data_IF_057256168812
#
_entry.id   IF_057256168812
#
_cell.length_a   1.000
_cell.length_b   1.000
_cell.length_c   1.000
_cell.angle_alpha   90.00
_cell.angle_beta   90.00
_cell.angle_gamma   90.00
#
_symmetry.space_group_name_H-M   'P 1'
#
loop_
_entity.id
_entity.type
_entity.pdbx_description
1 polymer ?
#
# COMPACT_ATOMS: atom_id res chain seq x y z
N UNK A 1 -25.46 11.03 24.35
CA UNK A 1 -24.65 12.13 24.98
C UNK A 1 -23.14 12.50 25.78
N UNK A 2 -22.64 11.19 26.40
CA UNK A 2 -21.54 11.00 26.70
C UNK A 2 -20.64 10.90 25.10
N UNK A 3 -21.26 9.94 24.63
CA UNK A 3 -19.82 9.11 23.07
C UNK A 3 -19.88 10.31 21.97
N UNK A 4 -20.45 11.45 21.58
CA UNK A 4 -20.09 12.62 21.23
C UNK A 4 -19.17 13.28 21.55
N UNK A 5 -18.89 13.40 23.49
CA UNK A 5 -18.23 14.24 23.48
C UNK A 5 -16.64 13.93 23.63
N UNK A 6 -16.70 12.11 23.87
CA UNK A 6 -15.57 11.63 24.14
C UNK A 6 -14.58 11.34 22.92
N UNK A 7 -15.10 11.97 21.77
CA UNK A 7 -14.48 11.80 20.29
C UNK A 7 -13.66 12.82 19.72
N UNK A 8 -13.83 13.65 20.02
CA UNK A 8 -13.77 15.24 19.60
C UNK A 8 -12.60 15.81 20.65
N UNK A 9 -11.31 15.94 20.50
CA UNK A 9 -10.54 17.04 21.60
C UNK A 9 -10.35 18.41 21.07
N UNK A 10 -11.15 18.99 20.22
CA UNK A 10 -10.85 20.64 18.97
C UNK A 10 -11.89 21.17 20.21
N UNK A 11 -11.26 22.25 20.83
CA UNK A 11 -11.87 23.18 21.75
C UNK A 11 -12.77 24.29 21.25
N UNK A 12 -12.97 24.48 20.09
CA UNK A 12 -13.89 25.22 19.25
C UNK A 12 -15.02 24.79 19.15
N UNK A 13 -15.82 23.62 19.31
CA UNK A 13 -16.52 23.20 18.84
C UNK A 13 -17.92 22.93 20.35
N UNK A 14 -17.28 23.33 21.31
CA UNK A 14 -18.17 23.09 22.66
C UNK A 14 -18.74 24.63 22.42
N UNK A 15 -18.15 25.73 21.86
CA UNK A 15 -18.86 26.77 21.85
C UNK A 15 -19.85 27.15 21.14
N UNK A 16 -19.92 26.07 19.93
CA UNK A 16 -21.17 25.59 19.28
C UNK A 16 -22.46 25.61 19.69
N UNK A 17 -21.81 24.37 20.38
CA UNK A 17 -22.71 23.56 20.97
C UNK A 17 -23.25 24.22 22.48
N UNK A 18 -22.59 24.70 23.33
CA UNK A 18 -22.81 25.60 24.62
C UNK A 18 -24.38 26.92 23.88
N UNK A 19 -23.49 27.63 23.20
CA UNK A 19 -24.44 28.59 22.04
C UNK A 19 -25.99 27.69 21.60
N UNK A 20 -25.60 26.75 21.17
CA UNK A 20 -27.27 26.23 20.93
C UNK A 20 -28.29 25.84 22.03
N UNK A 21 -27.22 25.24 23.02
CA UNK A 21 -27.91 25.12 23.96
C UNK A 21 -28.63 26.20 24.98
N UNK A 22 -27.94 27.38 24.94
CA UNK A 22 -28.73 28.68 25.58
C UNK A 22 -29.39 29.23 24.90
N UNK A 23 -29.98 28.48 23.69
CA UNK A 23 -31.45 28.85 22.84
C UNK A 23 -32.49 28.23 23.32
N UNK A 24 -32.60 27.23 24.11
CA UNK A 24 -33.54 26.56 24.47
C UNK A 24 -34.43 27.18 25.45
N UNK A 25 -33.58 28.40 26.36
CA UNK A 25 -34.41 29.35 27.09
C UNK A 25 -34.97 30.54 26.52
N UNK A 26 -34.91 30.99 24.65
CA UNK A 26 -35.77 31.78 24.29
C UNK A 26 -37.48 31.31 24.32
N UNK A 27 -38.23 32.36 25.23
CA UNK A 27 -39.68 32.56 24.66
C UNK A 27 -39.82 33.45 23.40
N UNK A 28 -40.92 32.81 22.76
CA UNK A 28 -41.11 33.72 21.26
C UNK A 28 -41.87 35.09 22.00
N UNK A 29 -41.45 35.98 21.42
CA UNK A 29 -42.00 37.58 21.73
C UNK A 29 -42.39 37.31 20.45
N UNK A 30 -43.76 38.18 20.52
CA UNK A 30 -44.57 37.22 19.47
C UNK A 30 -44.74 38.35 18.44
N UNK A 31 -43.85 39.52 18.27
CA UNK A 31 -44.07 41.21 17.46
C UNK A 31 -43.46 41.35 16.44
N UNK A 32 -42.71 39.97 15.50
CA UNK A 32 -41.93 40.24 14.42
C UNK A 32 -41.60 38.62 13.86
N UNK A 33 -42.39 38.66 12.83
CA UNK A 33 -42.56 36.78 12.05
C UNK A 33 -41.57 36.82 11.58
N UNK A 34 -40.32 36.98 11.94
CA UNK A 34 -39.35 36.20 11.28
C UNK A 34 -39.25 34.64 11.57
N UNK A 35 -39.79 33.77 10.59
CA UNK A 35 -39.71 32.71 10.51
C UNK A 35 -38.84 31.83 11.00
N UNK A 36 -37.55 32.21 11.05
CA UNK A 36 -36.50 31.53 11.49
C UNK A 36 -35.58 32.76 11.74
N UNK A 37 -35.38 32.12 13.39
CA UNK A 37 -34.75 33.39 14.09
C UNK A 37 -33.43 33.48 13.65
N UNK A 38 -32.22 35.12 13.58
CA UNK A 38 -31.79 35.05 13.07
C UNK A 38 -30.29 34.75 13.91
N UNK A 39 -30.50 33.91 15.08
CA UNK A 39 -29.22 32.97 15.66
C UNK A 39 -29.41 31.58 15.25
N UNK A 40 -30.28 31.41 14.71
CA UNK A 40 -30.06 30.38 13.84
C UNK A 40 -29.17 30.05 12.51
N UNK A 41 -29.46 31.37 11.79
CA UNK A 41 -28.84 31.63 10.75
C UNK A 41 -27.79 31.81 11.17
N UNK A 42 -27.08 32.47 12.24
CA UNK A 42 -25.55 32.64 12.28
C UNK A 42 -24.95 31.51 13.04
N UNK A 43 -25.65 30.65 13.58
CA UNK A 43 -25.09 28.82 13.95
C UNK A 43 -24.95 28.39 12.54
N UNK A 44 -26.09 28.13 11.66
CA UNK A 44 -25.71 27.44 10.60
C UNK A 44 -24.49 28.17 9.52
N UNK A 45 -24.51 29.39 9.55
CA UNK A 45 -23.02 30.06 8.63
C UNK A 45 -21.80 29.33 9.64
N UNK A 46 -21.58 29.10 10.74
CA UNK A 46 -20.51 28.45 11.26
C UNK A 46 -20.53 26.80 11.25
N UNK A 47 -21.63 26.39 10.80
CA UNK A 47 -21.23 25.25 10.80
C UNK A 47 -20.57 25.19 9.61
N UNK A 48 -19.11 23.77 9.64
CA UNK A 48 -18.74 23.42 8.33
C UNK A 48 -19.73 23.08 6.90
N UNK A 49 -19.22 23.49 6.08
CA UNK A 49 -19.79 23.18 4.94
C UNK A 49 -20.05 21.67 4.31
N UNK A 50 -21.03 21.85 3.78
CA UNK A 50 -21.69 20.41 3.35
C UNK A 50 -20.83 20.22 2.09
N UNK A 51 -20.16 18.68 2.33
CA UNK A 51 -19.58 18.51 0.81
C UNK A 51 -19.57 17.22 0.60
N UNK A 52 -19.18 16.38 -0.09
CA UNK A 52 -19.46 14.87 -0.95
C UNK A 52 -18.93 14.23 0.56
N UNK A 53 -17.92 14.46 1.54
CA UNK A 53 -17.42 13.21 2.18
C UNK A 53 -17.71 14.12 3.48
N UNK A 54 -18.65 14.53 4.32
CA UNK A 54 -18.77 14.86 5.40
C UNK A 54 -20.76 15.41 5.76
N UNK A 55 -21.74 14.42 4.94
CA UNK A 55 -23.11 13.78 5.20
C UNK A 55 -23.05 13.91 6.86
N UNK A 56 -22.14 12.57 7.23
CA UNK A 56 -22.66 12.23 8.55
C UNK A 56 -22.15 13.29 9.45
N UNK A 57 -21.83 14.16 9.42
CA UNK A 57 -20.87 15.08 10.79
C UNK A 57 -22.24 16.62 10.31
N UNK A 58 -22.49 16.61 9.13
CA UNK A 58 -23.06 17.98 8.55
C UNK A 58 -24.39 17.91 9.34
N UNK A 59 -25.36 16.84 8.64
CA UNK A 59 -26.64 16.16 8.96
C UNK A 59 -27.20 16.09 10.40
N UNK A 60 -26.33 15.73 11.41
CA UNK A 60 -26.99 15.88 12.45
C UNK A 60 -26.97 17.30 13.03
N UNK A 61 -25.42 18.02 12.61
CA UNK A 61 -25.30 19.62 13.27
C UNK A 61 -26.51 20.24 12.69
N UNK A 62 -27.16 20.42 11.66
CA UNK A 62 -27.08 21.33 10.85
C UNK A 62 -29.33 21.07 11.29
N UNK A 63 -29.54 19.50 11.75
CA UNK A 63 -30.97 19.09 12.24
C UNK A 63 -31.09 19.96 13.39
N UNK A 64 -29.59 19.75 14.66
CA UNK A 64 -29.52 19.89 15.77
C UNK A 64 -30.02 21.72 15.44
N UNK A 65 -29.06 22.67 14.75
CA UNK A 65 -29.66 23.99 14.76
C UNK A 65 -30.95 24.49 14.32
N UNK A 66 -31.90 23.37 13.35
CA UNK A 66 -33.04 23.57 13.44
C UNK A 66 -34.15 23.58 14.02
N UNK A 67 -33.71 22.35 15.07
CA UNK A 67 -34.89 21.67 15.89
C UNK A 67 -35.52 22.49 16.41
N UNK A 68 -35.10 23.53 17.10
CA UNK A 68 -36.02 24.68 18.07
C UNK A 68 -36.85 25.26 17.21
N UNK A 69 -37.22 25.28 15.79
CA UNK A 69 -38.14 25.97 14.92
C UNK A 69 -39.18 24.58 14.87
N UNK A 70 -40.22 25.42 14.80
CA UNK A 70 -41.46 24.21 15.07
C UNK A 70 -41.47 23.56 13.80
N UNK A 71 -42.54 22.60 13.29
CA UNK A 71 -42.32 21.64 12.44
C UNK A 71 -40.84 22.03 11.45
N UNK A 72 -40.11 22.40 11.22
CA UNK A 72 -38.75 22.61 10.55
C UNK A 72 -38.04 21.05 10.06
N UNK A 73 -38.03 20.52 11.15
CA UNK A 73 -37.44 18.84 10.96
C UNK A 73 -38.53 18.27 10.50
N UNK A 74 -39.39 17.98 10.68
CA UNK A 74 -40.42 17.32 10.05
C UNK A 74 -41.06 17.51 8.91
N UNK A 75 -40.86 19.01 8.59
CA UNK A 75 -41.47 19.63 7.10
C UNK A 75 -40.30 18.73 6.15
N UNK A 76 -38.64 19.16 6.98
CA UNK A 76 -37.45 18.75 5.80
C UNK A 76 -37.47 17.49 5.59
N UNK A 77 -37.98 16.62 6.47
CA UNK A 77 -37.82 15.06 6.59
C UNK A 77 -38.98 14.28 5.79
N UNK A 78 -39.83 15.35 5.29
CA UNK A 78 -41.20 14.85 4.63
C UNK A 78 -41.85 14.03 5.32
N UNK A 79 -41.98 13.96 6.73
CA UNK A 79 -42.76 13.73 7.75
C UNK A 79 -44.28 14.52 7.84
N UNK A 80 -44.33 15.60 7.32
CA UNK A 80 -45.47 16.56 7.20
C UNK A 80 -45.62 16.61 5.03
N UNK A 81 -46.54 15.94 5.07
CA UNK A 81 -46.36 16.08 3.61
C UNK A 81 -47.14 17.23 3.45
N UNK A 82 -46.73 17.67 1.88
CA UNK A 82 -47.47 18.71 1.44
C UNK A 82 -48.77 18.83 0.93
N UNK A 83 -49.56 19.99 1.10
CA UNK A 83 -50.98 19.70 1.69
C UNK A 83 -51.18 19.52 2.60
N UNK A 84 -50.59 19.27 3.89
CA UNK A 84 -51.05 18.97 5.29
C UNK A 84 -51.15 20.35 5.38
N UNK A 85 -52.48 20.69 6.35
CA UNK A 85 -52.52 21.75 7.58
C UNK A 85 -51.10 22.32 8.39
N UNK A 86 -50.21 21.68 8.65
CA UNK A 86 -49.31 21.79 9.63
C UNK A 86 -48.06 22.45 8.43
N UNK A 87 -48.05 21.99 7.28
CA UNK A 87 -47.30 22.22 6.00
C UNK A 87 -47.22 23.83 5.53
N UNK A 88 -46.10 24.15 6.42
CA UNK A 88 -45.71 26.12 6.17
C UNK A 88 -45.13 25.66 5.11
N UNK A 89 -44.97 26.26 4.11
CA UNK A 89 -44.45 25.72 2.48
C UNK A 89 -43.51 27.08 2.20
N UNK A 90 -43.77 28.13 2.98
CA UNK A 90 -42.94 29.65 3.35
C UNK A 90 -42.07 28.99 4.44
N UNK A 91 -41.97 28.53 5.02
CA UNK A 91 -40.95 27.80 5.99
C UNK A 91 -40.09 26.85 5.16
N UNK A 92 -40.23 26.01 3.98
CA UNK A 92 -39.83 24.92 3.36
C UNK A 92 -38.56 25.66 2.67
N UNK A 93 -39.46 27.12 1.68
CA UNK A 93 -38.76 27.90 1.02
C UNK A 93 -37.38 28.41 1.86
N UNK A 94 -37.34 29.00 2.88
CA UNK A 94 -36.50 29.49 3.81
C UNK A 94 -35.31 28.26 4.10
N UNK A 95 -35.94 27.05 4.52
CA UNK A 95 -35.19 25.32 4.97
C UNK A 95 -34.44 25.29 3.54
N UNK A 96 -34.64 25.56 2.28
CA UNK A 96 -33.90 25.45 1.44
C UNK A 96 -32.94 26.56 1.16
N UNK A 97 -33.36 27.73 1.41
CA UNK A 97 -31.98 28.60 1.17
C UNK A 97 -31.04 28.44 2.45
N UNK A 98 -31.28 27.90 2.88
CA UNK A 98 -30.56 27.15 4.61
C UNK A 98 -29.49 26.41 3.96
N UNK A 99 -30.00 24.95 3.38
CA UNK A 99 -29.02 24.23 2.64
C UNK A 99 -28.39 24.74 1.60
N UNK A 100 -28.76 25.24 0.86
CA UNK A 100 -28.46 26.10 -0.24
C UNK A 100 -26.68 27.23 0.26
N UNK A 101 -27.20 27.54 1.22
CA UNK A 101 -26.03 28.38 1.63
C UNK A 101 -25.19 27.73 2.40
N UNK A 102 -25.58 26.59 3.41
CA UNK A 102 -24.36 25.88 3.60
C UNK A 102 -23.82 24.75 3.22
N UNK A 103 -24.12 24.61 1.75
CA UNK A 103 -23.35 23.80 0.86
C UNK A 103 -22.01 24.81 0.53
N UNK A 104 -20.98 23.81 0.06
CA UNK A 104 -19.69 24.04 -0.25
C UNK A 104 -19.72 24.62 -1.89
N UNK A 105 -19.32 25.85 -1.94
CA UNK A 105 -19.69 25.80 -3.60
C UNK A 105 -18.21 26.09 -4.21
N UNK A 106 -17.27 25.50 -3.79
CA UNK A 106 -15.85 25.62 -3.75
C UNK A 106 -15.77 24.76 -5.26
N UNK A 107 -14.61 25.14 -5.99
CA UNK A 107 -14.38 24.98 -7.43
C UNK A 107 -14.35 23.18 -7.63
N UNK A 108 -13.69 22.96 -6.36
CA UNK A 108 -13.70 21.38 -6.16
C UNK A 108 -15.04 20.28 -5.67
N UNK A 109 -15.81 21.30 -5.23
CA UNK A 109 -16.97 20.39 -4.81
C UNK A 109 -17.73 20.04 -6.14
N UNK A 110 -18.36 18.73 -5.74
CA UNK A 110 -19.55 18.69 -6.77
C UNK A 110 -20.98 18.26 -5.93
N UNK A 111 -21.08 18.97 -4.52
CA UNK A 111 -22.44 19.30 -4.29
C UNK A 111 -23.51 20.17 -5.11
N UNK A 112 -22.75 20.75 -6.06
CA UNK A 112 -23.76 21.64 -6.86
C UNK A 112 -24.61 20.86 -7.76
N UNK A 113 -23.58 19.69 -8.31
CA UNK A 113 -24.36 18.78 -9.53
C UNK A 113 -26.00 18.08 -8.56
N UNK A 114 -25.72 18.11 -7.26
CA UNK A 114 -26.91 17.72 -6.80
C UNK A 114 -28.48 18.89 -6.56
N UNK A 115 -27.65 20.03 -6.01
CA UNK A 115 -28.07 21.25 -5.50
C UNK A 115 -29.15 21.89 -6.71
N UNK A 116 -28.35 21.43 -8.22
CA UNK A 116 -29.48 22.17 -9.52
C UNK A 116 -30.58 21.57 -9.64
N UNK A 117 -31.50 22.72 -9.24
CA UNK A 117 -33.00 22.02 -9.92
C UNK A 117 -33.18 21.04 -11.29
N UNK A 118 -33.91 20.48 -11.34
CA UNK A 118 -33.97 19.58 -12.85
C UNK A 118 -35.01 20.16 -13.25
N UNK A 119 -34.77 20.47 -15.18
CA UNK A 119 -35.65 21.12 -15.92
C UNK A 119 -37.29 20.48 -15.78
N UNK A 120 -37.89 19.84 -15.26
CA UNK A 120 -39.11 19.19 -15.16
C UNK A 120 -39.58 19.72 -13.76
N UNK A 121 -38.96 20.09 -12.72
CA UNK A 121 -39.13 20.15 -11.37
C UNK A 121 -39.92 22.05 -11.03
N UNK A 122 -41.23 21.90 -10.85
CA UNK A 122 -41.95 22.81 -10.96
C UNK A 122 -41.33 23.82 -9.83
N UNK A 123 -41.69 23.46 -8.59
CA UNK A 123 -40.58 23.95 -7.71
C UNK A 123 -39.80 23.34 -6.77
N UNK A 124 -38.68 23.77 -6.08
CA UNK A 124 -37.54 23.14 -5.35
C UNK A 124 -37.80 23.61 -4.43
N UNK A 125 -38.27 22.27 -3.85
CA UNK A 125 -38.69 22.91 -1.88
C UNK A 125 -37.11 22.08 -1.46
N UNK A 126 -37.09 22.88 -0.25
CA UNK A 126 -35.98 22.64 0.84
C UNK A 126 -36.49 21.00 1.96
N UNK A 127 -37.42 20.24 1.77
CA UNK A 127 -37.63 19.07 1.86
C UNK A 127 -37.19 17.67 0.32
N UNK A 128 -37.63 18.92 -0.83
CA UNK A 128 -37.00 17.65 -1.92
C UNK A 128 -35.71 18.02 -1.94
N UNK A 129 -35.19 19.28 -2.04
CA UNK A 129 -33.47 19.14 -1.93
C UNK A 129 -33.05 18.28 -0.88
N UNK A 130 -33.43 18.27 0.55
CA UNK A 130 -32.34 17.48 1.48
C UNK A 130 -32.80 15.77 1.13
N UNK A 131 -34.39 15.58 0.21
CA UNK A 131 -34.05 14.28 0.55
C UNK A 131 -33.42 13.80 -1.27
N UNK A 132 -33.12 14.70 -1.78
CA UNK A 132 -32.32 14.64 -3.27
C UNK A 132 -31.02 14.55 -2.46
N UNK A 133 -30.24 15.21 -1.92
CA UNK A 133 -29.04 15.41 -1.23
C UNK A 133 -28.98 14.12 -0.20
N UNK A 134 -29.70 13.73 0.71
CA UNK A 134 -29.59 12.72 1.55
C UNK A 134 -29.44 11.70 0.56
N UNK A 135 -30.01 11.40 -0.56
CA UNK A 135 -30.27 9.96 -1.35
C UNK A 135 -28.71 9.77 -2.22
N UNK A 136 -28.09 11.42 -2.75
CA UNK A 136 -26.88 11.17 -3.62
C UNK A 136 -25.77 10.89 -2.31
N UNK A 137 -26.20 11.61 -1.09
CA UNK A 137 -24.51 11.28 -0.56
C UNK A 137 -24.52 10.15 0.44
N UNK A 138 -25.95 9.29 0.52
CA UNK A 138 -25.67 8.37 1.35
C UNK A 138 -25.76 7.36 0.54
N UNK A 139 -25.96 7.76 -0.55
CA UNK A 139 -25.78 6.21 -1.59
C UNK A 139 -24.66 5.49 -1.68
N UNK A 140 -22.58 6.08 -1.74
CA UNK A 140 -21.70 6.12 -1.65
C UNK A 140 -21.49 5.45 -0.08
N UNK A 141 -22.27 5.65 0.92
CA UNK A 141 -22.14 4.80 2.11
C UNK A 141 -23.32 3.46 2.01
N UNK A 142 -23.74 3.36 1.45
CA UNK A 142 -24.20 1.66 1.11
C UNK A 142 -23.03 1.10 0.52
N UNK A 143 -22.80 1.83 -1.14
CA UNK A 143 -21.13 1.40 -1.36
C UNK A 143 -20.15 0.81 -0.53
N UNK A 144 -20.08 1.87 0.19
CA UNK A 144 -18.81 1.42 0.80
C UNK A 144 -19.30 0.67 2.04
N UNK A 145 -20.42 0.47 2.84
CA UNK A 145 -20.87 -0.51 3.88
C UNK A 145 -21.16 -2.03 2.91
N UNK A 146 -21.27 -2.25 2.08
CA UNK A 146 -21.49 -3.71 1.30
C UNK A 146 -19.52 -3.76 1.08
N UNK A 147 -19.39 -3.26 0.47
CA UNK A 147 -17.20 -3.33 0.62
C UNK A 147 -16.92 -3.82 1.76
N UNK A 148 -17.02 -3.27 3.19
CA UNK A 148 -16.98 -3.38 4.54
C UNK A 148 -17.71 -4.59 4.77
N UNK A 149 -18.56 -4.77 4.33
CA UNK A 149 -18.87 -6.58 4.29
C UNK A 149 -18.44 -7.64 3.92
N UNK A 150 -17.89 -7.60 2.22
CA UNK A 150 -17.34 -8.22 1.75
C UNK A 150 -15.87 -7.81 2.64
N UNK A 151 -15.16 -7.35 3.14
CA UNK A 151 -13.86 -7.10 4.11
C UNK A 151 -14.14 -8.35 5.17
N UNK A 152 -14.84 -7.96 5.85
CA UNK A 152 -15.38 -9.06 7.16
C UNK A 152 -15.27 -10.06 6.32
N UNK A 153 -16.05 -10.88 5.73
CA UNK A 153 -16.07 -11.84 5.14
C UNK A 153 -14.53 -12.55 4.60
N UNK A 154 -13.76 -11.47 4.15
CA UNK A 154 -12.29 -11.86 3.70
C UNK A 154 -11.34 -12.01 4.59
N UNK A 155 -11.37 -11.33 5.65
CA UNK A 155 -10.38 -11.43 6.15
C UNK A 155 -10.31 -12.63 7.16
N UNK A 156 -8.80 -12.40 7.37
CA UNK A 156 -8.03 -14.00 7.71
C UNK A 156 -6.89 -13.94 8.43
N UNK A 157 -6.72 -14.87 9.51
CA UNK A 157 -5.61 -14.64 10.58
C UNK A 157 -4.40 -15.18 9.37
N UNK A 158 -3.69 -13.98 9.36
CA UNK A 158 -1.84 -14.04 8.70
C UNK A 158 -0.97 -14.28 9.37
N UNK A 159 -0.01 -14.94 9.39
CA UNK A 159 1.12 -15.76 10.06
C UNK A 159 0.60 -15.98 11.75
N UNK A 160 -0.42 -16.22 12.01
CA UNK A 160 -0.66 -16.80 13.30
C UNK A 160 -1.01 -15.20 14.10
N UNK A 161 -0.63 -14.43 13.55
CA UNK A 161 -0.58 -12.74 14.70
C UNK A 161 -2.56 -12.66 14.95
N UNK A 162 -2.31 -12.58 15.63
CA UNK A 162 -3.56 -12.58 16.56
C UNK A 162 -4.16 -10.83 16.59
N UNK A 163 -2.83 -10.37 17.23
CA UNK A 163 -2.90 -9.17 17.54
C UNK A 163 -2.90 -8.03 16.43
N UNK A 164 -2.66 -8.65 14.94
CA UNK A 164 -2.66 -7.41 13.63
C UNK A 164 -3.99 -7.89 13.22
N UNK A 165 -4.71 -9.39 13.56
CA UNK A 165 -5.75 -9.50 13.00
C UNK A 165 -7.03 -8.72 14.57
N UNK A 166 -6.72 -8.43 15.28
CA UNK A 166 -7.21 -7.67 16.23
C UNK A 166 -7.57 -5.92 15.85
N UNK A 167 -6.65 -5.57 15.33
CA UNK A 167 -6.31 -4.42 14.94
C UNK A 167 -6.97 -3.96 13.28
N UNK A 168 -7.17 -4.82 12.49
CA UNK A 168 -8.26 -4.89 11.40
C UNK A 168 -8.89 -5.33 11.92
N UNK A 169 -9.95 -5.99 12.69
CA UNK A 169 -10.97 -5.88 12.89
C UNK A 169 -11.93 -4.76 13.44
N UNK A 170 -10.71 -4.02 14.30
CA UNK A 170 -11.19 -2.55 14.84
C UNK A 170 -11.33 -1.14 13.85
N UNK A 171 -10.18 -1.77 12.82
CA UNK A 171 -10.62 -0.52 11.88
C UNK A 171 -11.73 -1.47 11.03
N UNK A 172 -11.95 -2.18 10.68
CA UNK A 172 -13.59 -2.11 9.95
C UNK A 172 -14.57 -1.74 10.74
N UNK A 173 -14.62 -2.45 12.26
CA UNK A 173 -15.81 -1.67 13.07
C UNK A 173 -15.57 0.09 12.90
N UNK A 174 -14.37 0.85 13.02
CA UNK A 174 -14.97 1.84 13.08
C UNK A 174 -15.26 2.91 11.73
N UNK A 175 -14.75 1.59 10.91
CA UNK A 175 -15.21 2.98 9.35
C UNK A 175 -16.58 2.49 9.65
N UNK A 176 -17.21 1.18 10.31
CA UNK A 176 -18.45 1.45 9.64
C UNK A 176 -19.41 2.11 10.75
N UNK A 177 -18.86 2.29 11.86
CA UNK A 177 -19.29 3.23 12.83
C UNK A 177 -19.13 4.70 11.77
N UNK A 178 -18.32 5.23 11.21
CA UNK A 178 -18.47 6.35 10.67
C UNK A 178 -19.38 6.30 9.86
N UNK A 179 -19.72 5.60 8.65
CA UNK A 179 -20.41 5.45 8.19
C UNK A 179 -22.05 5.91 8.84
N UNK A 180 -22.52 5.67 10.09
CA UNK A 180 -23.48 5.86 10.79
C UNK A 180 -24.30 4.42 10.97
N UNK A 181 -23.31 3.60 10.66
CA UNK A 181 -23.68 1.63 11.11
C UNK A 181 -23.30 1.13 12.13
N UNK A 182 -23.94 0.50 13.16
CA UNK A 182 -23.16 0.26 14.14
C UNK A 182 -23.38 -1.75 14.23
N UNK A 183 -22.18 -2.05 13.54
CA UNK A 183 -22.27 -3.69 13.66
C UNK A 183 -22.20 -4.08 15.44
N UNK A 184 -23.31 -5.36 15.19
CA UNK A 184 -23.12 -6.20 16.42
C UNK A 184 -21.80 -6.79 16.97
N UNK A 185 -21.59 -6.10 18.12
CA UNK A 185 -20.38 -6.97 19.00
C UNK A 185 -20.47 -8.23 18.80
N UNK A 186 -21.34 -9.39 18.64
CA UNK A 186 -22.00 -10.61 18.22
C UNK A 186 -20.85 -10.78 16.99
N UNK A 187 -21.25 -10.16 16.23
CA UNK A 187 -20.94 -10.39 15.03
C UNK A 187 -19.08 -10.08 14.74
N UNK A 188 -19.04 -9.07 15.78
CA UNK A 188 -17.27 -8.71 15.73
C UNK A 188 -16.39 -9.96 16.42
N UNK A 189 -16.98 -10.73 17.27
CA UNK A 189 -17.12 -12.05 18.11
C UNK A 189 -16.75 -13.18 17.44
N UNK A 190 -17.97 -13.25 16.68
CA UNK A 190 -18.28 -14.23 15.58
C UNK A 190 -17.14 -14.70 14.23
N UNK A 191 -17.24 -13.96 14.10
CA UNK A 191 -16.12 -13.04 12.54
C UNK A 191 -14.56 -13.78 13.30
N UNK A 192 -13.76 -13.16 14.94
CA UNK A 192 -12.75 -13.37 14.94
C UNK A 192 -12.82 -14.79 15.41
N UNK A 193 -13.82 -15.40 15.74
CA UNK A 193 -13.75 -17.07 15.66
C UNK A 193 -13.65 -18.02 14.86
N UNK A 194 -14.23 -17.11 13.67
CA UNK A 194 -14.27 -17.66 12.22
C UNK A 194 -12.77 -18.10 11.61
N UNK A 195 -12.15 -16.74 11.90
CA UNK A 195 -11.03 -16.26 11.28
C UNK A 195 -9.53 -17.46 12.12
N UNK A 196 -10.00 -17.61 13.46
CA UNK A 196 -8.87 -18.31 14.23
C UNK A 196 -9.52 -20.12 14.29
N UNK A 197 -10.44 -20.13 13.58
CA UNK A 197 -10.92 -21.76 13.88
C UNK A 197 -9.92 -22.69 13.42
N UNK A 198 -9.39 -22.36 12.07
CA UNK A 198 -8.63 -23.37 11.61
C UNK A 198 -7.30 -23.90 11.73
N UNK A 199 -6.72 -22.39 12.75
CA UNK A 199 -5.35 -22.59 13.17
C UNK A 199 -5.62 -23.54 14.98
N UNK A 200 -5.10 -24.49 14.50
CA UNK A 200 -4.36 -25.50 15.54
C UNK A 200 -3.85 -24.75 16.95
N UNK A 201 -3.21 -23.57 17.06
CA UNK A 201 -3.07 -22.83 18.27
C UNK A 201 -4.26 -22.21 19.12
N UNK A 202 -5.16 -22.01 18.30
CA UNK A 202 -6.27 -20.63 18.68
C UNK A 202 -7.31 -21.77 19.04
N UNK A 203 -7.53 -23.08 18.38
CA UNK A 203 -8.63 -23.99 18.25
C UNK A 203 -9.12 -23.85 20.24
N UNK A 204 -8.07 -25.10 20.75
CA UNK A 204 -8.59 -24.95 22.91
C UNK A 204 -9.24 -23.91 23.17
N UNK A 205 -8.40 -22.94 23.01
CA UNK A 205 -8.88 -21.39 23.87
C UNK A 205 -9.95 -21.30 23.39
N UNK A 206 -10.61 -21.53 22.22
CA UNK A 206 -11.70 -20.97 21.08
C UNK A 206 -13.15 -21.99 21.71
N UNK A 207 -13.01 -23.24 21.91
CA UNK A 207 -13.66 -24.07 22.28
C UNK A 207 -13.76 -24.22 23.82
N UNK A 208 -13.07 -24.07 24.62
CA UNK A 208 -13.13 -23.50 25.91
C UNK A 208 -13.98 -22.41 25.79
N UNK A 209 -13.51 -21.08 25.12
CA UNK A 209 -14.66 -20.01 25.75
C UNK A 209 -15.77 -20.00 25.17
N UNK A 210 -16.08 -20.96 24.45
CA UNK A 210 -17.43 -21.25 23.84
C UNK A 210 -18.44 -21.86 24.83
N UNK A 211 -17.22 -22.69 25.09
CA UNK A 211 -18.35 -23.85 26.60
C UNK A 211 -18.14 -23.05 27.87
N UNK A 212 -17.26 -22.45 28.41
CA UNK A 212 -17.56 -22.12 29.90
C UNK A 212 -17.63 -20.21 29.85
N UNK A 213 -17.62 -19.65 28.89
CA UNK A 213 -17.78 -18.07 28.76
C UNK A 213 -18.93 -17.92 27.31
N UNK A 214 -19.94 -18.80 27.00
CA UNK A 214 -20.61 -18.29 25.74
C UNK A 214 -21.21 -17.06 25.43
N UNK A 215 -21.24 -16.28 26.66
CA UNK A 215 -21.93 -14.37 26.67
C UNK A 215 -21.04 -13.38 26.40
N UNK A 216 -19.31 -14.32 27.02
CA UNK A 216 -18.13 -13.27 26.63
C UNK A 216 -18.78 -12.51 25.80
N UNK A 217 -17.85 -11.18 26.18
CA UNK A 217 -18.16 -10.01 24.80
C UNK A 217 -16.59 -10.06 23.84
N UNK A 218 -17.04 -8.78 22.93
CA UNK A 218 -15.53 -9.39 22.09
C UNK A 218 -14.25 -8.93 22.66
N UNK A 219 -13.84 -8.00 23.52
CA UNK A 219 -12.48 -7.68 23.93
C UNK A 219 -12.13 -9.34 24.88
N UNK A 220 -13.08 -9.41 25.67
CA UNK A 220 -12.48 -10.83 27.03
C UNK A 220 -11.95 -11.74 25.51
N UNK A 221 -12.79 -11.85 24.50
CA UNK A 221 -12.19 -12.92 23.43
C UNK A 221 -10.96 -12.88 22.77
N UNK A 222 -10.78 -11.63 22.42
CA UNK A 222 -9.59 -11.41 22.28
C UNK A 222 -8.47 -11.27 23.10
N UNK A 223 -8.59 -10.55 24.20
CA UNK A 223 -7.27 -10.26 24.87
C UNK A 223 -6.83 -12.18 25.31
N UNK A 224 -7.94 -13.19 25.48
CA UNK A 224 -7.77 -14.70 25.77
C UNK A 224 -6.46 -15.33 24.56
N UNK A 225 -7.49 -14.92 24.00
CA UNK A 225 -6.33 -15.46 22.46
C UNK A 225 -5.18 -14.66 22.29
N UNK A 226 -4.83 -13.36 22.51
CA UNK A 226 -4.14 -12.71 22.75
C UNK A 226 -2.83 -12.85 23.53
N UNK A 227 -3.45 -13.32 24.36
CA UNK A 227 -2.24 -14.07 25.96
C UNK A 227 -1.80 -15.41 25.13
N UNK A 228 -2.54 -16.66 24.44
CA UNK A 228 -2.14 -17.38 24.12
C UNK A 228 -1.19 -17.16 23.29
N UNK A 229 -1.32 -16.21 21.83
CA UNK A 229 -0.21 -15.82 21.19
C UNK A 229 1.14 -15.41 21.89
N UNK A 230 1.12 -14.97 23.16
CA UNK A 230 2.20 -14.15 23.70
C UNK A 230 2.49 -15.51 24.31
N UNK A 231 2.12 -16.33 25.20
CA UNK A 231 2.41 -17.79 25.34
C UNK A 231 3.59 -18.92 24.59
N UNK A 232 2.68 -18.87 23.30
CA UNK A 232 3.07 -19.63 22.56
C UNK A 232 4.54 -19.02 22.21
N UNK A 233 4.59 -17.33 22.05
CA UNK A 233 5.66 -16.97 21.77
C UNK A 233 6.87 -16.87 22.69
N UNK A 234 6.75 -16.90 23.79
CA UNK A 234 7.70 -17.43 24.75
C UNK A 234 7.86 -18.86 25.04
N UNK A 235 7.15 -19.41 24.58
CA UNK A 235 7.88 -21.13 24.63
C UNK A 235 8.35 -21.81 23.68
N UNK A 236 7.93 -21.01 22.28
CA UNK A 236 9.02 -21.31 21.17
C UNK A 236 10.12 -20.06 21.12
N UNK A 237 10.19 -18.96 21.98
CA UNK A 237 11.59 -18.82 22.19
C UNK A 237 12.78 -19.88 23.28
N UNK A 238 12.09 -20.41 24.21
CA UNK A 238 12.77 -21.41 25.13
C UNK A 238 12.92 -22.12 24.13
N UNK A 239 11.76 -23.16 23.53
CA UNK A 239 12.67 -24.74 22.30
C UNK A 239 13.41 -23.94 21.71
N UNK A 240 13.53 -22.61 20.76
CA UNK A 240 14.87 -22.35 20.20
C UNK A 240 16.14 -22.36 21.20
N UNK A 241 16.19 -21.09 22.20
CA UNK A 241 17.56 -20.93 22.69
C UNK A 241 17.71 -22.44 23.46
N UNK A 242 16.87 -23.45 23.86
CA UNK A 242 17.31 -24.74 24.13
C UNK A 242 17.70 -25.37 23.30
N UNK A 243 17.30 -25.45 22.34
CA UNK A 243 17.77 -26.47 20.42
C UNK A 243 19.19 -25.65 20.18
N UNK A 244 19.64 -24.46 20.88
CA UNK A 244 20.92 -23.84 20.34
C UNK A 244 21.89 -24.33 20.90
N UNK A 245 21.59 -24.60 22.71
CA UNK A 245 22.70 -24.73 23.48
C UNK A 245 23.19 -26.58 22.84
N UNK A 246 21.96 -27.00 22.46
CA UNK A 246 22.60 -28.65 22.47
C UNK A 246 22.73 -29.07 20.64
N UNK A 247 22.97 -27.92 20.05
CA UNK A 247 23.40 -27.72 18.78
C UNK A 247 24.36 -27.40 17.99
N UNK A 248 25.29 -26.76 18.86
CA UNK A 248 26.67 -25.71 18.29
C UNK A 248 27.41 -27.09 17.40
N UNK A 249 27.41 -28.28 17.59
CA UNK A 249 28.53 -29.65 16.86
C UNK A 249 27.57 -30.02 15.78
N UNK A 250 26.55 -29.34 15.58
CA UNK A 250 25.73 -30.74 14.20
C UNK A 250 25.41 -29.50 13.12
N UNK A 251 25.53 -28.05 13.11
CA UNK A 251 24.67 -27.55 12.11
C UNK A 251 25.39 -26.87 11.14
N UNK A 252 27.03 -26.79 11.34
CA UNK A 252 27.70 -26.31 10.20
C UNK A 252 27.63 -27.19 9.27
N UNK A 253 26.81 -27.15 8.53
CA UNK A 253 26.53 -27.65 6.74
C UNK A 253 26.94 -26.99 5.93
N UNK A 254 27.30 -25.65 5.82
CA UNK A 254 27.76 -24.64 4.75
C UNK A 254 28.25 -25.52 3.85
N UNK A 255 28.66 -24.81 2.69
CA UNK A 255 29.58 -25.09 1.61
C UNK A 255 30.95 -25.11 2.19
N UNK A 256 31.85 -25.43 3.12
CA UNK A 256 33.23 -25.51 3.25
C UNK A 256 33.81 -25.13 2.23
N UNK A 257 34.74 -24.36 1.58
CA UNK A 257 35.49 -24.11 1.00
C UNK A 257 36.58 -25.18 1.09
N UNK A 258 36.49 -25.88 0.08
CA UNK A 258 37.98 -27.57 0.09
C UNK A 258 39.49 -26.38 0.18
N UNK A 259 39.80 -25.14 -0.25
CA UNK A 259 40.22 -24.69 -0.87
C UNK A 259 41.22 -24.07 0.58
N UNK A 260 40.36 -23.69 1.46
CA UNK A 260 40.33 -22.60 2.86
C UNK A 260 39.16 -23.69 4.15
N UNK A 261 39.63 -24.38 4.77
CA UNK A 261 39.13 -24.95 5.78
C UNK A 261 38.54 -24.73 6.93
N UNK A 262 39.21 -23.35 6.68
CA UNK A 262 39.22 -22.43 8.20
C UNK A 262 38.54 -20.77 7.75
N UNK A 263 37.93 -21.07 6.48
CA UNK A 263 36.86 -20.21 5.99
C UNK A 263 35.14 -20.66 6.62
N UNK A 264 34.82 -19.52 7.70
CA UNK A 264 33.11 -20.12 8.16
C UNK A 264 32.35 -20.47 7.07
N UNK A 265 31.99 -21.15 6.92
CA UNK A 265 30.98 -22.07 6.39
C UNK A 265 29.47 -20.88 5.63
N UNK A 266 29.64 -20.86 4.36
CA UNK A 266 28.91 -19.65 3.70
C UNK A 266 27.32 -20.35 3.50
N UNK A 267 25.99 -19.54 3.70
CA UNK A 267 24.73 -19.75 3.41
C UNK A 267 24.95 -20.25 1.87
N UNK A 268 23.90 -21.07 1.06
CA UNK A 268 23.81 -21.51 0.43
C UNK A 268 22.82 -20.81 -0.93
N UNK A 269 22.14 -20.00 -0.30
CA UNK A 269 21.12 -18.77 -0.75
C UNK A 269 21.60 -17.70 -1.40
N UNK A 270 22.62 -16.45 -0.56
CA UNK A 270 22.58 -15.48 -0.28
C UNK A 270 24.50 -15.25 -0.24
N UNK A 271 25.37 -16.43 -0.18
CA UNK A 271 26.62 -16.58 0.26
C UNK A 271 27.60 -16.18 0.86
N UNK A 272 26.91 -15.15 2.24
CA UNK A 272 27.07 -14.56 3.17
C UNK A 272 27.36 -15.75 4.26
N UNK A 273 28.35 -15.74 5.42
CA UNK A 273 28.61 -16.00 6.65
C UNK A 273 28.00 -15.66 7.45
N UNK A 274 27.54 -16.86 8.52
CA UNK A 274 26.83 -17.08 9.86
C UNK A 274 25.90 -17.56 9.55
N UNK A 275 24.86 -17.96 8.85
CA UNK A 275 23.64 -18.52 8.59
C UNK A 275 23.86 -19.40 7.44
N UNK A 276 22.74 -21.00 7.54
CA UNK A 276 22.15 -21.60 6.54
C UNK A 276 21.06 -21.10 5.54
N UNK A 277 20.95 -21.73 4.88
CA UNK A 277 19.84 -21.06 4.02
C UNK A 277 18.25 -21.08 4.75
N UNK A 278 17.95 -21.85 5.52
CA UNK A 278 16.98 -22.27 5.78
C UNK A 278 16.64 -20.62 6.67
N UNK A 279 17.61 -20.37 7.42
CA UNK A 279 17.57 -18.81 8.05
C UNK A 279 18.01 -18.08 7.04
N UNK A 280 18.13 -17.68 5.63
CA UNK A 280 18.49 -17.15 5.39
C UNK A 280 17.77 -15.45 4.94
N UNK A 281 17.35 -14.48 5.83
CA UNK A 281 16.88 -13.18 5.89
C UNK A 281 16.62 -12.60 4.57
N UNK A 282 17.87 -12.93 3.54
CA UNK A 282 17.79 -12.00 2.08
C UNK A 282 16.77 -13.27 1.16
N UNK A 283 15.49 -13.09 2.10
CA UNK A 283 14.35 -14.06 1.39
C UNK A 283 13.25 -12.99 0.37
N UNK A 284 12.95 -13.71 -0.67
CA UNK A 284 12.57 -12.34 -1.52
C UNK A 284 10.87 -12.25 -0.89
N UNK A 285 10.93 -11.47 -0.96
CA UNK A 285 9.93 -10.75 0.10
C UNK A 285 8.44 -10.64 -1.14
N UNK A 286 7.52 -10.47 0.09
CA UNK A 286 5.75 -10.18 -0.55
C UNK A 286 6.00 -8.70 0.02
N UNK A 287 5.56 -8.27 -0.82
CA UNK A 287 5.82 -6.18 -0.55
C UNK A 287 4.25 -6.09 -1.50
N UNK A 288 3.56 -5.25 -0.41
CA UNK A 288 2.67 -4.60 -0.99
C UNK A 288 2.61 -3.32 -1.44
N UNK A 289 2.65 -2.85 -2.86
CA UNK A 289 2.64 -1.67 -2.86
C UNK A 289 1.22 -1.12 -2.94
N UNK A 290 1.47 -0.19 -1.98
CA UNK A 290 0.05 0.96 -1.81
C UNK A 290 -0.20 2.12 -2.99
N UNK A 291 -0.79 2.06 -4.34
CA UNK A 291 -0.87 3.24 -4.96
C UNK A 291 -2.64 4.18 -4.67
N UNK A 292 -1.96 5.35 -4.28
CA UNK A 292 -2.62 6.51 -4.18
C UNK A 292 -3.20 7.24 -5.54
N UNK A 293 -4.20 6.87 -6.02
CA UNK A 293 -4.88 7.33 -6.93
C UNK A 293 -6.01 8.10 -6.59
N UNK A 294 -6.14 9.41 -6.74
CA UNK A 294 -6.40 10.27 -5.65
C UNK A 294 -8.15 10.33 -4.97
N UNK A 295 -9.47 9.33 -5.38
CA UNK A 295 -10.03 9.20 -4.55
C UNK A 295 -9.88 7.51 -4.13
N UNK A 296 -9.09 6.74 -4.67
CA UNK A 296 -9.08 5.55 -4.28
C UNK A 296 -7.39 5.30 -3.67
N UNK A 297 -7.57 4.19 -2.82
CA UNK A 297 -5.74 3.14 -2.77
C UNK A 297 -6.00 2.04 -3.13
N UNK A 298 -5.46 1.85 -4.31
CA UNK A 298 -4.70 0.48 -4.73
C UNK A 298 -3.91 -0.40 -3.63
N UNK A 299 -4.26 -1.40 -3.77
CA UNK A 299 -3.20 -2.62 -2.88
C UNK A 299 -2.78 -3.36 -3.73
N UNK A 300 -1.55 -3.52 -4.74
CA UNK A 300 -1.15 -4.59 -5.55
C UNK A 300 -0.20 -5.44 -4.92
N UNK A 301 -0.42 -6.82 -4.44
CA UNK A 301 0.35 -7.74 -3.34
C UNK A 301 1.17 -8.02 -4.55
N UNK A 302 2.83 -7.35 -4.46
CA UNK A 302 3.63 -8.55 -5.10
C UNK A 302 4.35 -9.47 -4.55
N UNK A 303 4.42 -10.66 -4.90
CA UNK A 303 5.20 -11.40 -4.84
C UNK A 303 6.65 -11.75 -4.96
N UNK A 304 7.28 -12.39 -4.67
CA UNK A 304 8.78 -12.67 -5.36
C UNK A 304 9.68 -11.78 -5.31
N UNK A 305 9.36 -10.81 -4.40
CA UNK A 305 10.25 -9.67 -4.73
C UNK A 305 11.64 -9.41 -4.16
N UNK A 306 12.67 -9.55 -5.19
CA UNK A 306 14.26 -9.50 -4.34
C UNK A 306 14.39 -8.01 -3.88
N UNK A 307 14.38 -7.95 -3.05
CA UNK A 307 15.47 -6.38 -2.31
C UNK A 307 16.49 -6.71 -2.09
N UNK A 308 17.51 -5.76 -2.65
CA UNK A 308 18.72 -5.75 -3.44
C UNK A 308 19.32 -4.09 -2.92
N UNK A 309 19.74 -4.45 -1.81
CA UNK A 309 20.47 -3.01 -1.18
C UNK A 309 21.14 -2.23 -1.99
N UNK A 310 21.19 -1.32 -2.28
CA UNK A 310 22.46 -0.54 -2.66
C UNK A 310 22.45 -1.01 -4.42
N UNK A 311 21.33 -1.13 -5.24
CA UNK A 311 21.62 -1.49 -6.25
C UNK A 311 20.88 -0.19 -7.47
N UNK A 312 21.62 1.03 -6.54
CA UNK A 312 21.42 1.89 -7.41
C UNK A 312 21.98 2.46 -8.81
N UNK A 313 23.55 1.95 -9.01
CA UNK A 313 24.39 2.11 -10.09
C UNK A 313 24.37 1.98 -11.65
N UNK A 314 22.86 0.78 -11.72
CA UNK A 314 22.74 0.00 -12.81
C UNK A 314 21.44 0.42 -13.12
N UNK A 315 20.61 0.70 -12.14
CA UNK A 315 19.05 1.03 -12.49
C UNK A 315 18.63 2.16 -12.70
N UNK A 316 17.87 2.35 -13.80
CA UNK A 316 17.09 4.04 -14.22
C UNK A 316 16.15 3.93 -13.12
N UNK A 317 15.46 5.07 -12.67
CA UNK A 317 14.76 5.20 -11.66
C UNK A 317 13.51 5.83 -13.03
N UNK A 318 12.57 5.38 -12.48
CA UNK A 318 11.08 5.54 -13.14
C UNK A 318 10.65 7.42 -12.85
N UNK A 319 10.71 7.52 -11.52
CA UNK A 319 10.56 8.77 -10.85
C UNK A 319 11.69 10.23 -11.51
N UNK A 320 12.46 9.76 -11.71
CA UNK A 320 13.80 10.52 -12.30
C UNK A 320 13.78 10.99 -13.33
N UNK A 321 12.88 9.57 -14.86
CA UNK A 321 13.24 9.92 -16.08
C UNK A 321 11.85 10.64 -16.45
N UNK A 322 10.75 10.39 -15.39
CA UNK A 322 9.03 11.27 -15.27
C UNK A 322 9.05 12.82 -15.13
N UNK A 323 10.34 13.17 -13.87
CA UNK A 323 10.56 14.81 -14.00
C UNK A 323 11.30 15.03 -15.02
N UNK A 324 11.93 14.17 -15.76
CA UNK A 324 12.65 15.04 -17.04
C UNK A 324 11.71 14.36 -17.98
N UNK A 325 10.27 14.86 -18.06
CA UNK A 325 9.37 14.91 -18.98
C UNK A 325 9.18 13.68 -19.94
N UNK A 326 9.82 12.33 -19.68
CA UNK A 326 9.94 11.32 -20.32
C UNK A 326 8.63 10.36 -19.64
N UNK A 327 7.51 10.04 -20.63
CA UNK A 327 6.54 8.59 -20.73
C UNK A 327 6.98 7.52 -20.35
N UNK A 328 6.75 6.59 -19.68
CA UNK A 328 7.06 5.10 -19.57
C UNK A 328 5.68 4.56 -20.09
N UNK A 329 5.34 3.66 -20.90
CA UNK A 329 4.55 2.70 -21.07
C UNK A 329 5.00 1.34 -20.82
N UNK A 330 4.30 0.24 -20.38
CA UNK A 330 4.50 -1.10 -19.69
C UNK A 330 3.95 -1.89 -20.33
N UNK A 331 4.46 -2.80 -21.14
CA UNK A 331 3.65 -3.85 -21.78
C UNK A 331 4.34 -4.96 -21.13
N UNK A 332 3.03 -5.92 -21.57
CA UNK A 332 3.74 -7.36 -21.24
C UNK A 332 4.82 -7.71 -21.72
N UNK A 333 5.70 -7.67 -22.96
CA UNK A 333 6.61 -7.47 -23.60
C UNK A 333 7.64 -6.89 -23.03
N UNK A 334 7.61 -6.09 -22.54
CA UNK A 334 8.28 -5.29 -22.03
C UNK A 334 8.53 -3.42 -21.49
N UNK A 335 9.37 -2.55 -21.23
CA UNK A 335 8.88 -1.49 -21.17
C UNK A 335 8.93 -0.15 -22.50
N UNK A 336 8.43 0.69 -22.71
CA UNK A 336 8.86 1.52 -23.47
C UNK A 336 9.26 2.95 -22.81
N UNK A 337 10.34 4.08 -23.04
CA UNK A 337 10.50 4.78 -22.74
C UNK A 337 10.10 5.79 -24.06
N UNK A 338 9.08 6.87 -24.16
CA UNK A 338 8.92 8.12 -24.72
C UNK A 338 9.54 9.50 -24.04
N UNK A 339 10.43 9.82 -24.73
CA UNK A 339 11.23 11.43 -24.38
C UNK A 339 10.58 12.64 -25.07
N UNK A 340 11.05 13.73 -24.63
CA UNK A 340 10.34 14.89 -24.56
C UNK A 340 9.94 15.09 -26.51
N UNK A 341 11.25 15.06 -26.63
CA UNK A 341 11.56 14.88 -28.45
C UNK A 341 10.62 14.00 -29.31
N UNK A 342 10.17 13.06 -28.45
CA UNK A 342 9.10 12.24 -29.30
C UNK A 342 10.30 10.68 -29.87
N UNK A 343 11.46 10.64 -29.29
CA UNK A 343 12.34 9.48 -29.21
C UNK A 343 11.88 8.49 -28.21
N UNK A 344 12.19 7.26 -29.07
CA UNK A 344 11.72 6.19 -28.46
C UNK A 344 12.76 5.22 -27.63
N UNK A 345 12.78 4.57 -26.13
CA UNK A 345 13.79 3.98 -26.36
C UNK A 345 12.89 2.36 -25.61
N UNK A 346 12.92 1.42 -26.51
CA UNK A 346 12.60 0.33 -26.20
C UNK A 346 13.06 -0.81 -24.97
N UNK A 347 12.98 -1.35 -24.57
CA UNK A 347 13.39 -2.21 -23.35
C UNK A 347 13.27 -4.00 -24.17
N UNK A 348 14.11 -4.68 -24.30
CA UNK A 348 14.02 -6.08 -24.51
C UNK A 348 13.59 -6.73 -22.74
N UNK A 349 12.51 -8.02 -23.27
CA UNK A 349 12.47 -8.52 -22.03
C UNK A 349 13.58 -10.28 -22.06
N UNK A 350 14.95 -10.03 -21.23
CA UNK A 350 16.12 -11.12 -20.65
C UNK A 350 14.92 -12.35 -20.17
N UNK A 351 14.26 -13.02 -20.72
CA UNK A 351 14.03 -13.99 -20.39
C UNK A 351 14.40 -15.05 -19.42
N UNK A 352 15.79 -15.25 -19.70
CA UNK A 352 16.53 -16.11 -18.45
C UNK A 352 17.16 -15.50 -17.75
N UNK A 353 17.20 -14.05 -16.90
CA UNK A 353 17.13 -13.65 -15.77
C UNK A 353 16.00 -12.30 -15.54
N UNK A 354 14.66 -12.95 -15.89
CA UNK A 354 13.58 -12.09 -15.65
C UNK A 354 12.94 -10.71 -15.29
N UNK A 355 14.18 -9.87 -16.38
CA UNK A 355 14.38 -8.57 -16.19
C UNK A 355 13.91 -7.78 -17.88
N UNK A 356 13.95 -6.51 -17.97
CA UNK A 356 14.22 -5.75 -18.68
C UNK A 356 15.68 -5.26 -18.68
N UNK A 357 15.88 -5.38 -20.12
CA UNK A 357 17.47 -4.72 -19.99
C UNK A 357 17.35 -3.25 -21.58
N UNK A 358 17.53 -2.74 -21.32
CA UNK A 358 17.74 -1.74 -22.58
C UNK A 358 19.08 -1.80 -23.14
N UNK A 359 18.69 -2.38 -24.54
CA UNK A 359 20.55 -2.42 -24.97
C UNK A 359 21.32 -1.07 -26.02
N UNK A 360 22.19 -0.91 -25.68
CA UNK A 360 22.81 0.31 -26.40
C UNK A 360 22.68 0.55 -27.80
N UNK A 361 22.23 -0.71 -28.77
CA UNK A 361 21.87 -0.52 -30.09
C UNK A 361 21.10 0.46 -30.43
N UNK A 362 20.28 0.24 -29.15
CA UNK A 362 18.98 1.78 -29.35
C UNK A 362 19.23 2.99 -29.30
N UNK A 363 20.52 3.41 -28.18
CA UNK A 363 21.11 4.90 -28.35
C UNK A 363 22.23 5.17 -29.57
N UNK A 364 22.82 4.32 -29.88
CA UNK A 364 23.76 4.13 -31.08
C UNK A 364 22.98 4.64 -32.74
N UNK A 365 21.99 4.39 -32.72
CA UNK A 365 21.32 4.91 -34.29
C UNK A 365 20.67 6.21 -34.05
N UNK A 366 20.64 6.94 -33.14
CA UNK A 366 20.66 8.79 -33.25
C UNK A 366 21.87 9.38 -33.02
N UNK A 367 22.86 9.12 -33.00
CA UNK A 367 23.97 9.80 -33.45
C UNK A 367 24.85 9.61 -34.86
N UNK A 368 24.38 9.48 -35.38
CA UNK A 368 24.74 9.55 -36.73
C UNK A 368 25.04 11.00 -37.59
N UNK A 369 25.01 11.84 -36.82
CA UNK A 369 25.34 13.42 -37.33
C UNK A 369 26.88 13.85 -37.34
N UNK A 370 27.48 14.28 -38.66
CA UNK A 370 29.06 14.88 -38.08
C UNK A 370 28.84 16.22 -37.40
N UNK A 371 28.99 15.49 -35.89
CA UNK A 371 29.64 17.33 -35.23
C UNK A 371 31.13 17.54 -35.48
N UNK A 372 31.26 18.52 -36.50
CA UNK A 372 32.39 19.45 -36.96
C UNK A 372 32.07 19.96 -35.52
N UNK A 373 33.84 20.45 -35.60
CA UNK A 373 34.91 21.63 -34.41
C UNK A 373 34.73 21.09 -33.28
N UNK A 374 35.66 19.99 -32.75
CA UNK A 374 36.94 20.05 -31.69
C UNK A 374 38.00 19.53 -32.23
N UNK A 375 39.26 20.37 -32.32
CA UNK A 375 40.46 20.20 -32.73
C UNK A 375 41.45 18.49 -32.66
N UNK A 376 41.41 17.48 -33.35
CA UNK A 376 41.96 16.86 -32.91
C UNK A 376 43.73 17.24 -32.99
N UNK A 377 44.01 17.26 -31.50
CA UNK A 377 45.70 16.87 -31.65
C UNK A 377 46.75 15.49 -31.08
N UNK A 378 45.96 14.58 -32.13
CA UNK A 378 46.89 13.28 -31.74
C UNK A 378 46.79 12.67 -33.39
N UNK A 379 47.71 12.41 -33.48
CA UNK A 379 47.53 11.27 -34.97
C UNK A 379 47.17 10.10 -34.42
N UNK A 380 46.09 9.67 -35.64
CA UNK A 380 45.74 7.88 -35.48
C UNK A 380 47.12 6.86 -35.72
N UNK A 381 47.78 6.97 -34.08
CA UNK A 381 48.14 5.39 -33.82
C UNK A 381 47.20 4.02 -33.49
N UNK A 382 47.75 3.30 -34.86
CA UNK A 382 46.91 2.08 -34.54
C UNK A 382 46.20 2.05 -33.42
N UNK A 383 44.74 1.77 -32.95
CA UNK A 383 44.16 0.97 -32.45
C UNK A 383 43.95 -0.40 -32.79
N UNK A 384 45.22 -1.37 -32.43
CA UNK A 384 45.12 -2.59 -32.20
C UNK A 384 43.83 -3.24 -32.08
N UNK A 385 43.03 -3.43 -32.18
CA UNK A 385 41.67 -4.32 -31.83
C UNK A 385 41.87 -5.20 -30.47
N UNK A 386 41.68 -4.82 -29.54
CA UNK A 386 41.86 -4.96 -27.98
C UNK A 386 40.66 -6.65 -28.44
N UNK A 387 40.94 -7.44 -29.05
CA UNK A 387 40.37 -8.64 -29.13
C UNK A 387 39.97 -9.11 -28.05
N UNK A 388 38.26 -9.37 -27.74
CA UNK A 388 38.06 -9.88 -26.93
C UNK A 388 38.41 -11.10 -25.52
N UNK A 389 39.29 -11.07 -25.71
CA UNK A 389 40.43 -12.42 -25.72
C UNK A 389 41.45 -11.62 -24.40
N UNK A 390 42.15 -10.20 -24.85
CA UNK A 390 42.88 -9.15 -23.68
C UNK A 390 41.56 -9.09 -22.66
N UNK A 391 40.53 -8.68 -22.71
CA UNK A 391 39.56 -8.33 -21.52
C UNK A 391 38.93 -9.76 -20.45
N UNK A 392 39.15 -10.57 -21.54
CA UNK A 392 38.41 -12.43 -20.30
C UNK A 392 39.68 -11.98 -20.00
N UNK A 393 41.30 -12.26 -20.59
CA UNK A 393 42.82 -12.57 -19.69
C UNK A 393 42.84 -11.84 -18.90
N UNK A 394 42.18 -10.83 -18.71
CA UNK A 394 42.43 -9.32 -17.33
C UNK A 394 41.38 -9.95 -16.06
N UNK A 395 40.47 -10.42 -16.56
CA UNK A 395 39.22 -10.80 -16.00
C UNK A 395 39.11 -12.14 -15.30
N UNK A 396 39.59 -13.08 -15.73
CA UNK A 396 39.42 -14.61 -15.43
C UNK A 396 40.95 -15.47 -15.41
N UNK A 397 42.31 -14.57 -15.92
CA UNK A 397 43.31 -15.04 -16.06
C UNK A 397 43.01 -16.12 -17.65
N UNK A 398 43.99 -17.21 -17.66
CA UNK A 398 44.12 -17.94 -19.10
C UNK A 398 43.31 -19.42 -18.35
N UNK A 399 42.05 -19.14 -18.45
CA UNK A 399 40.77 -20.63 -18.19
C UNK A 399 41.73 -21.74 -18.98
N UNK A 400 41.84 -22.97 -18.09
CA UNK A 400 42.24 -24.26 -18.83
C UNK A 400 41.32 -24.43 -19.89
N UNK A 401 41.93 -24.92 -21.04
CA UNK A 401 40.62 -25.75 -21.79
C UNK A 401 39.62 -26.40 -21.39
N UNK A 402 39.31 -27.11 -20.14
CA UNK A 402 37.70 -27.51 -19.38
C UNK A 402 37.53 -26.22 -19.20
N UNK A 403 38.01 -25.48 -18.71
CA UNK A 403 36.93 -24.05 -18.12
C UNK A 403 36.65 -23.26 -19.22
N UNK A 404 37.48 -23.09 -20.24
CA UNK A 404 37.16 -22.38 -21.62
C UNK A 404 35.78 -23.51 -22.15
N UNK A 405 36.24 -24.38 -22.47
CA UNK A 405 34.66 -24.75 -23.09
C UNK A 405 33.44 -24.94 -22.01
N UNK A 406 33.68 -24.66 -20.99
CA UNK A 406 32.09 -25.08 -19.86
C UNK A 406 31.95 -23.11 -19.97
N UNK A 407 32.88 -22.07 -20.09
CA UNK A 407 32.03 -20.88 -20.22
C UNK A 407 31.58 -20.97 -21.57
N UNK A 408 32.21 -21.14 -22.77
CA UNK A 408 31.28 -21.68 -24.18
C UNK A 408 29.90 -21.81 -24.04
N UNK A 409 29.81 -23.16 -23.61
CA UNK A 409 28.51 -23.67 -23.47
C UNK A 409 27.69 -22.85 -22.92
N UNK A 410 28.18 -22.51 -21.72
CA UNK A 410 27.32 -22.07 -20.98
C UNK A 410 26.74 -20.36 -21.20
N UNK A 411 27.49 -19.40 -21.85
CA UNK A 411 27.58 -18.22 -22.29
C UNK A 411 27.61 -17.57 -23.50
N UNK A 412 28.01 -18.06 -24.15
CA UNK A 412 28.37 -17.94 -25.80
C UNK A 412 27.76 -18.77 -27.00
N UNK A 413 26.81 -19.64 -26.54
CA UNK A 413 26.60 -20.30 -27.75
C UNK A 413 27.72 -21.60 -28.83
N UNK A 414 26.95 -22.18 -29.10
CA UNK A 414 27.77 -23.22 -29.82
C UNK A 414 28.57 -22.33 -31.39
N UNK A 415 28.34 -21.56 -31.81
CA UNK A 415 28.74 -20.91 -32.74
C UNK A 415 30.02 -20.14 -32.63
N UNK A 416 30.66 -19.53 -31.72
CA UNK A 416 31.35 -18.46 -30.76
C UNK A 416 32.50 -19.38 -30.57
N UNK A 417 33.72 -19.73 -31.38
CA UNK A 417 35.29 -19.73 -31.34
C UNK A 417 35.51 -19.28 -30.76
N UNK A 418 35.94 -19.99 -29.15
CA UNK A 418 37.06 -18.98 -28.17
C UNK A 418 38.34 -19.50 -28.73
N UNK A 419 38.76 -18.98 -29.54
CA UNK A 419 40.49 -19.49 -30.29
C UNK A 419 41.30 -18.88 -29.17
N UNK A 420 42.28 -19.63 -28.34
CA UNK A 420 43.11 -19.21 -27.38
C UNK A 420 44.44 -19.29 -27.98
N UNK A 421 45.13 -17.71 -28.52
CA UNK A 421 46.15 -17.71 -28.75
C UNK A 421 46.81 -17.37 -27.52
N UNK A 422 47.21 -18.43 -26.62
CA UNK A 422 48.21 -18.01 -25.66
C UNK A 422 49.31 -19.27 -25.35
N UNK A 423 50.06 -18.97 -26.32
CA UNK A 423 51.49 -19.43 -26.47
C UNK A 423 52.13 -19.37 -25.24
N UNK A 424 52.54 -17.70 -25.27
CA UNK A 424 53.55 -17.33 -23.82
C UNK A 424 53.34 -16.31 -23.37
N UNK A 425 52.11 -16.40 -22.16
CA UNK A 425 51.51 -15.07 -21.28
C UNK A 425 52.81 -15.99 -19.84
N UNK A 426 54.17 -15.42 -20.17
CA UNK A 426 54.63 -15.65 -18.93
C UNK A 426 54.21 -15.35 -17.18
N UNK A 427 53.50 -14.12 -17.04
CA UNK A 427 52.47 -14.09 -15.99
C UNK A 427 51.82 -15.26 -15.45
N UNK A 428 51.27 -15.67 -16.70
CA UNK A 428 50.59 -16.91 -15.96
C UNK A 428 51.29 -17.87 -15.97
N UNK A 429 52.41 -18.65 -16.52
CA UNK A 429 53.23 -19.64 -16.63
C UNK A 429 54.01 -19.19 -15.01
N UNK A 430 54.53 -18.08 -14.75
CA UNK A 430 54.86 -18.26 -13.24
C UNK A 430 53.96 -18.57 -12.23
N UNK A 431 51.94 -18.30 -12.22
CA UNK A 431 51.13 -18.16 -11.51
C UNK A 431 51.24 -19.27 -11.35
N UNK A 432 51.40 -20.52 -12.59
CA UNK A 432 51.01 -22.09 -12.63
C UNK A 432 52.04 -23.02 -11.98
N UNK A 433 53.52 -22.64 -12.39
CA UNK A 433 54.52 -22.66 -11.58
C UNK A 433 54.53 -22.83 -9.77
N UNK A 434 53.93 -22.24 -9.16
CA UNK A 434 53.84 -21.82 -7.80
C UNK A 434 52.84 -23.13 -7.24
N UNK A 435 52.25 -24.05 -8.21
CA UNK A 435 51.00 -24.80 -7.85
C UNK A 435 50.98 -26.30 -7.64
N UNK A 436 52.35 -26.75 -7.94
CA UNK A 436 52.61 -28.21 -8.16
C UNK A 436 53.90 -28.44 -7.17
N UNK A 437 53.62 -29.61 -5.99
CA UNK A 437 55.13 -30.52 -5.71
C UNK A 437 54.87 -31.76 -6.56
N UNK A 438 55.93 -31.79 -7.27
CA UNK A 438 55.90 -32.84 -8.63
C UNK A 438 56.31 -33.84 -7.23
N UNK A 439 55.29 -35.22 -6.98
CA UNK A 439 55.13 -36.28 -6.74
C UNK A 439 56.58 -36.73 -6.21
N UNK A 440 57.10 -37.00 -5.20
CA UNK A 440 58.54 -37.32 -4.97
C UNK A 440 58.05 -38.99 -5.61
N UNK A 441 59.31 -39.10 -6.57
CA UNK A 441 58.86 -40.62 -7.25
C UNK A 441 59.58 -41.64 -6.51
N UNK A 442 58.98 -42.49 -6.13
CA UNK A 442 59.48 -43.70 -5.37
C UNK A 442 60.56 -44.57 -5.43
N UNK A 443 62.02 -44.22 -5.38
CA UNK A 443 63.16 -45.34 -5.48
C UNK A 443 62.86 -46.16 -4.60
N UNK A 444 62.71 -47.59 -5.51
CA UNK A 444 63.15 -48.75 -4.49
C UNK A 444 64.66 -48.49 -3.78
#
# INVERSE_FOLDING_TARGET
>A
MQIVRDAHSDWHEDQILEHAFAMTNFQPNASQTEKIPKSVLSIILQIVKLNKNNWAIWEPMFMDCICPIKNAKCTLTGEIPVGHDDYDKELDSHLLGLILSSCDHGPNSRIDTYAVREHDEEEQLGSSLYKKLRAALTINDEVKLSAIHDCVHEIKLLNCNIVDLGKELDKIWNDTARLGSRMDEKLKKSTLYRCVKDDWLYTQTVDSLKATQPSCNYEYAYHALAKKYQEAKLSGRQASEHRQVLNQEGYNRGRCNPANPNEPAKCYKCRQPGHIAINCTNIRGFLTLELHITWYVMRIPLTDVLHVPNLSKDLLSISVLTENGAHMIFEESGATILQHDGSMVKSKTNQCKKRWEIHGDSLAAQFNDPLEGIDTGTSPAEHKGHTISKLWHKRFGHPGRSKTKQIQAHYLGKETQLEHDAKDCNCCSQAKQTQARMGSSKTE
#
